data_IF_170546224327
#
_entry.id   IF_170546224327
#
_cell.length_a   1.000
_cell.length_b   1.000
_cell.length_c   1.000
_cell.angle_alpha   90.00
_cell.angle_beta   90.00
_cell.angle_gamma   90.00
#
_symmetry.space_group_name_H-M   'P 1'
#
loop_
_entity.id
_entity.type
_entity.pdbx_description
1 polymer ?
#
# COMPACT_ATOMS: atom_id res chain seq x y z
N UNK A 1 -25.29 -48.63 -32.79
CA UNK A 1 -25.57 -47.06 -33.09
C UNK A 1 -26.49 -46.38 -32.22
N UNK A 2 -27.30 -46.42 -31.90
CA UNK A 2 -28.31 -45.54 -30.60
C UNK A 2 -27.65 -45.08 -29.52
N UNK A 3 -26.70 -45.66 -29.62
CA UNK A 3 -25.51 -45.30 -27.73
C UNK A 3 -24.44 -44.52 -28.54
N UNK A 4 -24.15 -44.58 -29.86
CA UNK A 4 -22.68 -43.23 -30.09
C UNK A 4 -23.92 -42.10 -30.54
N UNK A 5 -24.61 -41.90 -30.50
CA UNK A 5 -25.72 -40.86 -30.67
C UNK A 5 -25.66 -40.07 -29.60
N UNK A 6 -26.31 -40.45 -28.68
CA UNK A 6 -26.10 -39.83 -27.10
C UNK A 6 -25.03 -39.22 -26.70
N UNK A 7 -23.56 -39.99 -26.78
CA UNK A 7 -22.61 -39.08 -26.26
C UNK A 7 -21.75 -38.38 -27.18
N UNK A 8 -22.38 -38.06 -28.57
CA UNK A 8 -22.31 -36.78 -28.96
C UNK A 8 -22.73 -35.72 -28.69
N UNK A 9 -23.86 -35.81 -28.47
CA UNK A 9 -25.02 -34.77 -28.04
C UNK A 9 -24.81 -34.09 -26.72
N UNK A 10 -23.91 -35.02 -26.02
CA UNK A 10 -24.04 -34.70 -24.54
C UNK A 10 -22.12 -33.75 -24.67
N UNK A 11 -21.27 -34.18 -25.45
CA UNK A 11 -20.34 -34.05 -25.69
C UNK A 11 -20.62 -32.18 -26.19
N UNK A 12 -21.40 -32.00 -27.01
CA UNK A 12 -21.99 -30.81 -27.51
C UNK A 12 -22.52 -29.46 -27.03
N UNK A 13 -23.04 -29.73 -25.28
CA UNK A 13 -23.33 -28.76 -24.46
C UNK A 13 -22.64 -28.20 -23.64
N UNK A 14 -21.58 -28.86 -23.65
CA UNK A 14 -20.21 -28.21 -22.89
C UNK A 14 -19.51 -27.17 -22.82
N UNK A 15 -19.59 -26.55 -24.54
CA UNK A 15 -18.95 -25.19 -25.20
C UNK A 15 -19.29 -24.03 -24.94
N UNK A 16 -20.64 -23.60 -24.61
CA UNK A 16 -21.33 -22.47 -25.31
C UNK A 16 -21.41 -21.40 -23.54
N UNK A 17 -20.58 -21.32 -22.24
CA UNK A 17 -21.11 -20.77 -21.40
C UNK A 17 -20.14 -20.27 -20.51
N UNK A 18 -18.94 -19.73 -21.38
CA UNK A 18 -17.72 -19.16 -20.44
C UNK A 18 -17.27 -17.95 -21.46
N UNK A 19 -18.24 -17.46 -21.60
CA UNK A 19 -17.39 -15.92 -22.18
C UNK A 19 -18.39 -14.49 -21.00
N UNK A 20 -17.07 -13.75 -20.50
CA UNK A 20 -17.79 -12.56 -20.02
C UNK A 20 -18.45 -12.58 -19.13
N UNK A 21 -17.67 -12.71 -17.73
CA UNK A 21 -17.52 -12.25 -16.53
C UNK A 21 -16.33 -11.78 -15.86
N UNK A 22 -15.64 -10.93 -16.79
CA UNK A 22 -14.27 -9.71 -16.27
C UNK A 22 -14.80 -9.33 -15.14
N UNK A 23 -14.31 -9.60 -13.71
CA UNK A 23 -14.33 -8.80 -12.70
C UNK A 23 -14.31 -7.18 -13.56
N UNK A 24 -15.22 -6.31 -13.66
CA UNK A 24 -14.75 -5.24 -14.10
C UNK A 24 -14.50 -4.49 -12.90
N UNK A 25 -13.21 -4.08 -12.58
CA UNK A 25 -12.89 -3.93 -11.59
C UNK A 25 -13.38 -2.19 -11.38
N UNK A 26 -14.30 -1.87 -10.51
CA UNK A 26 -15.19 -0.76 -10.53
C UNK A 26 -13.97 -0.21 -10.21
N UNK A 27 -13.48 1.10 -10.92
CA UNK A 27 -12.11 1.86 -10.78
C UNK A 27 -12.63 2.48 -9.45
N UNK A 28 -12.07 1.95 -8.39
CA UNK A 28 -12.35 2.80 -6.89
C UNK A 28 -11.93 4.27 -7.22
N UNK A 29 -12.08 5.43 -6.74
CA UNK A 29 -11.79 6.35 -6.88
C UNK A 29 -10.21 6.44 -6.33
N UNK A 30 -9.37 6.68 -7.40
CA UNK A 30 -8.19 7.12 -6.74
C UNK A 30 -8.03 8.14 -5.65
N UNK A 31 -7.76 7.56 -4.41
CA UNK A 31 -7.55 8.77 -3.27
C UNK A 31 -6.43 9.61 -4.01
N UNK A 32 -6.89 10.52 -3.61
CA UNK A 32 -6.10 12.37 -4.16
C UNK A 32 -4.71 12.11 -3.62
N UNK A 33 -3.60 12.24 -4.38
CA UNK A 33 -2.07 12.12 -3.93
C UNK A 33 -2.07 12.84 -2.91
N UNK A 34 -0.78 12.12 -1.96
CA UNK A 34 -0.63 12.31 -0.62
C UNK A 34 -0.02 14.04 -0.70
N UNK A 35 -0.16 14.52 -0.03
CA UNK A 35 -0.08 15.95 0.27
C UNK A 35 1.71 15.59 0.61
N UNK A 36 2.26 16.64 -0.60
CA UNK A 36 3.59 16.70 -0.07
C UNK A 36 4.62 17.01 1.06
N UNK A 37 5.63 15.89 1.42
CA UNK A 37 6.19 16.54 3.11
C UNK A 37 7.22 17.67 2.86
N UNK A 38 7.53 18.71 2.56
CA UNK A 38 8.27 19.83 2.00
C UNK A 38 8.87 20.64 3.60
N UNK A 39 8.40 20.21 4.59
CA UNK A 39 8.70 20.77 6.10
C UNK A 39 8.60 19.81 6.75
N UNK A 40 9.09 20.36 8.29
CA UNK A 40 9.13 19.41 9.18
C UNK A 40 7.68 19.44 9.80
N UNK A 41 7.16 20.65 9.52
CA UNK A 41 5.87 21.14 9.98
C UNK A 41 4.83 19.87 10.02
N UNK A 42 4.77 20.06 8.14
CA UNK A 42 3.89 18.66 7.31
C UNK A 42 4.20 17.47 7.92
N UNK A 43 5.20 17.01 8.53
CA UNK A 43 5.92 15.61 8.73
C UNK A 43 4.72 15.59 10.33
N UNK A 44 5.19 16.72 11.14
CA UNK A 44 4.34 16.51 12.55
C UNK A 44 2.92 16.43 12.11
N UNK A 45 2.68 17.30 11.66
CA UNK A 45 0.72 17.39 11.46
C UNK A 45 0.42 15.66 11.01
N UNK A 46 1.11 15.40 10.04
CA UNK A 46 0.92 13.78 9.79
C UNK A 46 0.78 12.74 10.70
N UNK A 47 2.44 12.92 11.91
CA UNK A 47 2.76 12.28 12.87
C UNK A 47 1.05 12.53 13.34
N UNK A 48 0.93 13.39 14.45
CA UNK A 48 -0.57 13.88 15.07
C UNK A 48 -1.41 13.65 14.83
N UNK A 49 -1.63 13.11 13.32
CA UNK A 49 -3.22 12.78 13.18
C UNK A 49 -2.71 11.45 12.49
N UNK A 50 -2.01 10.98 12.62
CA UNK A 50 -2.04 9.87 11.90
C UNK A 50 -2.72 8.31 13.28
N UNK A 51 -2.61 8.71 14.43
CA UNK A 51 -4.05 7.28 14.94
C UNK A 51 -5.43 7.66 14.70
N UNK A 52 -5.99 8.45 13.98
CA UNK A 52 -7.44 9.14 13.56
C UNK A 52 -7.49 8.26 11.98
N UNK A 53 -6.44 8.62 11.28
CA UNK A 53 -6.61 7.54 9.86
C UNK A 53 -5.22 6.87 9.55
N UNK A 54 -4.70 5.89 10.42
CA UNK A 54 -3.42 5.13 9.66
C UNK A 54 -3.12 4.79 8.48
N UNK A 55 -2.04 5.84 7.98
CA UNK A 55 -1.55 5.36 6.53
C UNK A 55 0.12 4.52 6.59
N UNK A 56 0.24 3.52 6.88
CA UNK A 56 1.77 2.87 7.37
C UNK A 56 2.20 2.97 5.61
N UNK A 57 1.66 2.69 4.81
CA UNK A 57 2.33 2.86 3.46
C UNK A 57 2.52 3.81 2.98
N UNK A 58 2.08 5.17 3.89
CA UNK A 58 3.39 6.57 3.23
C UNK A 58 4.22 6.80 4.25
N UNK A 59 4.76 5.55 5.11
CA UNK A 59 5.36 5.86 6.11
C UNK A 59 7.27 6.47 4.96
N UNK A 60 7.38 5.07 4.28
CA UNK A 60 8.74 5.35 3.40
C UNK A 60 8.90 6.64 2.66
N UNK A 61 7.83 7.49 2.40
CA UNK A 61 8.24 8.56 1.20
C UNK A 61 8.52 9.69 2.61
N UNK A 62 7.68 9.51 3.50
CA UNK A 62 7.84 10.51 5.31
C UNK A 62 9.14 10.39 5.70
N UNK A 63 9.91 8.69 5.66
CA UNK A 63 10.98 9.40 6.13
C UNK A 63 12.32 9.32 5.33
N UNK A 64 12.10 8.99 3.77
CA UNK A 64 13.25 9.91 2.73
C UNK A 64 12.86 11.58 3.01
N UNK A 65 11.64 11.96 2.85
CA UNK A 65 11.50 13.37 3.67
C UNK A 65 12.05 13.67 4.97
N UNK A 66 12.06 13.00 6.15
CA UNK A 66 12.74 13.34 7.16
C UNK A 66 14.54 13.70 6.85
N UNK A 67 14.75 12.27 5.95
CA UNK A 67 16.16 12.36 5.61
C UNK A 67 16.89 14.01 4.56
N UNK A 68 16.04 14.17 3.83
CA UNK A 68 16.06 15.10 3.33
C UNK A 68 16.11 16.99 3.97
N UNK A 69 15.21 16.95 5.23
CA UNK A 69 15.15 17.53 6.13
C UNK A 69 16.08 17.92 6.86
N UNK A 70 17.23 16.71 7.06
CA UNK A 70 17.80 16.39 7.92
C UNK A 70 17.88 16.46 9.42
N UNK A 71 16.10 16.05 9.69
CA UNK A 71 15.16 15.48 11.40
C UNK A 71 16.04 14.25 11.72
N UNK A 72 16.86 13.66 10.78
CA UNK A 72 17.55 12.42 11.92
C UNK A 72 18.99 13.18 12.44
N UNK A 73 19.37 14.46 12.09
CA UNK A 73 20.78 14.39 12.52
C UNK A 73 20.47 15.68 14.04
N UNK A 74 19.54 16.38 13.91
CA UNK A 74 19.20 17.03 15.48
C UNK A 74 18.85 16.12 16.21
N UNK A 75 19.49 15.78 17.57
CA UNK A 75 19.65 14.50 18.61
C UNK A 75 18.45 15.58 19.31
N UNK A 76 17.80 16.50 19.42
CA UNK A 76 17.23 17.01 20.25
C UNK A 76 15.45 16.56 19.82
N UNK A 77 15.43 17.02 18.87
CA UNK A 77 14.16 16.22 18.29
C UNK A 77 14.29 14.82 17.06
N UNK A 78 15.33 14.31 16.91
CA UNK A 78 15.17 13.21 16.44
C UNK A 78 14.45 12.15 16.47
N UNK A 79 14.42 11.55 18.09
CA UNK A 79 13.41 10.89 18.96
C UNK A 79 12.64 10.39 18.66
N UNK A 80 11.87 11.62 18.21
CA UNK A 80 10.31 12.06 17.82
C UNK A 80 10.15 11.12 16.05
N UNK A 81 11.18 11.37 15.40
CA UNK A 81 10.91 10.83 13.55
C UNK A 81 10.85 9.24 14.25
N UNK A 82 12.28 8.86 14.61
CA UNK A 82 12.82 7.88 14.90
C UNK A 82 11.77 7.14 15.66
N UNK A 83 11.10 7.36 16.58
CA UNK A 83 9.81 6.96 17.34
C UNK A 83 8.89 6.54 16.93
N UNK A 84 8.27 7.34 16.25
CA UNK A 84 7.20 7.31 15.48
C UNK A 84 7.29 5.99 14.73
N UNK A 85 8.54 5.80 13.18
CA UNK A 85 8.62 5.41 12.33
C UNK A 85 8.80 3.85 13.00
N UNK A 86 9.70 3.72 13.45
CA UNK A 86 9.51 1.86 15.02
C UNK A 86 8.13 1.82 15.55
N UNK A 87 7.44 2.62 15.67
CA UNK A 87 6.08 2.65 16.24
C UNK A 87 5.12 2.13 14.87
N UNK A 88 5.31 3.17 13.80
CA UNK A 88 4.15 1.95 12.92
C UNK A 88 5.08 0.76 12.46
N UNK A 89 6.30 0.46 11.90
CA UNK A 89 6.76 -0.69 11.76
C UNK A 89 6.21 -1.70 12.68
N UNK A 90 6.30 -1.67 14.78
CA UNK A 90 6.05 -2.56 15.31
C UNK A 90 4.37 -2.67 15.12
N UNK A 91 3.48 -1.82 14.82
CA UNK A 91 2.04 -2.19 14.85
C UNK A 91 1.72 -2.48 13.79
N UNK A 92 2.65 -2.79 12.48
CA UNK A 92 2.88 -3.59 11.40
C UNK A 92 3.31 -4.17 10.66
N UNK A 93 3.68 -5.78 11.89
CA UNK A 93 4.69 -6.57 11.29
C UNK A 93 4.87 -7.15 9.99
N UNK A 94 3.70 -7.23 9.65
CA UNK A 94 3.58 -7.87 8.18
C UNK A 94 3.74 -7.46 7.23
N UNK A 95 4.02 -5.55 7.58
CA UNK A 95 4.14 -4.89 6.57
C UNK A 95 5.01 -4.23 6.66
N UNK A 96 6.27 -4.69 7.64
CA UNK A 96 7.38 -3.91 7.97
C UNK A 96 8.58 -4.31 7.47
N UNK A 97 8.73 -5.17 6.47
CA UNK A 97 10.11 -5.33 5.93
C UNK A 97 9.34 -4.79 4.42
N UNK A 98 8.48 -4.71 3.68
CA UNK A 98 7.89 -4.17 2.62
C UNK A 98 8.30 -2.58 3.01
N UNK A 99 7.71 -1.98 4.13
CA UNK A 99 7.77 -0.82 4.02
C UNK A 99 9.30 -0.52 4.42
N UNK A 100 10.03 -1.41 4.86
CA UNK A 100 11.78 -0.31 5.36
C UNK A 100 12.42 -0.97 3.91
N UNK A 101 12.36 -1.84 2.88
CA UNK A 101 12.95 -1.97 1.47
C UNK A 101 12.63 -0.75 1.17
N UNK A 102 11.38 -0.41 0.78
CA UNK A 102 10.83 1.01 -0.14
C UNK A 102 11.13 1.95 0.93
N UNK A 103 11.98 2.64 1.76
CA UNK A 103 12.63 3.69 2.03
C UNK A 103 14.11 4.33 1.29
N UNK A 104 14.83 3.07 0.66
CA UNK A 104 15.43 3.58 0.71
C UNK A 104 15.65 3.42 -0.82
N UNK A 105 16.72 4.01 -1.77
CA UNK A 105 17.89 4.80 -1.36
C UNK A 105 17.49 6.07 -0.58
N UNK A 106 18.26 6.46 0.89
CA UNK A 106 17.60 7.77 1.02
C UNK A 106 18.72 8.94 0.51
N UNK A 107 18.00 9.75 -0.24
CA UNK A 107 18.50 10.95 -0.05
C UNK A 107 20.06 11.73 0.86
#
# INVERSE_FOLDING_TARGET
MRRLLAILTLVLCAATAVAAATPRSKSRPQPPPPVPMTSAQDILRWINSYRQNPEPDRLPMTVQAMSKLALFKDLDSAGVYVGFTAGVLGANPTLAEKLVARMFPMP
#
